data_IF_367225730270
#
_entry.id   IF_367225730270
#
_cell.length_a   1.000
_cell.length_b   1.000
_cell.length_c   1.000
_cell.angle_alpha   90.00
_cell.angle_beta   90.00
_cell.angle_gamma   90.00
#
_symmetry.space_group_name_H-M   'P 1'
#
loop_
_entity.id
_entity.type
_entity.pdbx_description
1 polymer ?
#
# COMPACT_ATOMS: atom_id res chain seq x y z
N UNK A 1 -13.56 8.37 -2.48
CA UNK A 1 -13.15 6.88 -1.95
C UNK A 1 -13.57 5.97 -1.70
N UNK A 2 -13.29 4.92 -1.84
CA UNK A 2 -14.11 3.79 -1.11
C UNK A 2 -14.23 3.70 0.28
N UNK A 3 -15.07 3.16 0.79
CA UNK A 3 -15.55 3.41 2.41
C UNK A 3 -15.14 2.12 2.63
N UNK A 4 -15.29 0.66 2.12
CA UNK A 4 -14.46 -0.39 2.51
C UNK A 4 -12.82 0.19 3.61
N UNK A 5 -12.66 -0.03 4.74
CA UNK A 5 -11.17 0.23 5.17
C UNK A 5 -10.63 -1.81 4.52
N UNK A 6 -9.47 -1.14 4.22
CA UNK A 6 -9.16 -2.77 4.12
C UNK A 6 -7.51 -2.77 5.00
N UNK A 7 -7.17 -4.43 5.08
CA UNK A 7 -5.81 -4.58 5.63
C UNK A 7 -4.90 -4.97 4.46
N UNK A 8 -3.86 -4.41 4.84
CA UNK A 8 -2.41 -4.79 4.19
C UNK A 8 -1.64 -6.08 4.41
N UNK A 9 -2.13 -6.88 3.83
CA UNK A 9 -1.31 -8.23 4.74
C UNK A 9 0.31 -8.34 4.77
N UNK A 10 0.73 -6.99 4.39
CA UNK A 10 2.09 -6.91 5.48
C UNK A 10 2.39 -7.16 6.51
N UNK A 11 1.22 -7.25 7.29
CA UNK A 11 1.29 -6.69 8.57
C UNK A 11 1.35 -7.82 9.33
N UNK A 12 0.28 -9.12 8.40
CA UNK A 12 -0.09 -10.25 9.11
C UNK A 12 1.09 -11.31 8.28
N UNK A 13 1.87 -10.84 7.31
CA UNK A 13 3.04 -11.82 6.58
C UNK A 13 3.51 -13.39 7.54
N UNK A 14 3.79 -12.88 8.64
CA UNK A 14 4.30 -14.02 9.64
C UNK A 14 3.45 -15.09 10.22
N UNK A 15 2.19 -14.35 9.64
CA UNK A 15 0.46 -15.47 9.92
C UNK A 15 0.32 -15.98 8.80
N UNK A 16 1.27 -15.70 7.68
CA UNK A 16 0.61 -16.36 6.85
C UNK A 16 1.66 -16.84 5.76
N UNK A 17 2.43 -18.46 6.03
CA UNK A 17 2.94 -18.71 5.77
C UNK A 17 3.05 -20.08 5.16
N UNK A 18 1.99 -20.69 5.97
CA UNK A 18 1.43 -21.86 4.51
C UNK A 18 -0.21 -21.31 4.06
N UNK A 19 -0.42 -22.57 3.22
CA UNK A 19 -1.88 -22.02 2.93
C UNK A 19 -2.67 -22.12 4.00
N UNK A 20 -2.79 -22.94 4.68
CA UNK A 20 -3.56 -23.16 5.96
C UNK A 20 -3.62 -21.62 7.19
N UNK A 21 -2.52 -21.06 7.10
CA UNK A 21 -2.06 -20.20 8.09
C UNK A 21 -2.87 -19.26 7.32
N UNK A 22 -2.75 -19.02 6.10
CA UNK A 22 -3.35 -17.83 5.24
C UNK A 22 -5.12 -18.11 5.31
N UNK A 23 -5.42 -18.99 4.53
CA UNK A 23 -7.06 -19.21 5.29
C UNK A 23 -7.36 -18.86 6.55
N UNK A 24 -6.90 -19.09 7.75
CA UNK A 24 -6.73 -19.09 8.63
C UNK A 24 -6.98 -17.51 8.90
N UNK A 25 -5.81 -16.62 8.58
CA UNK A 25 -5.56 -15.26 9.03
C UNK A 25 -6.68 -14.70 7.75
N UNK A 26 -7.22 -14.95 6.70
CA UNK A 26 -8.15 -14.24 5.82
C UNK A 26 -9.52 -14.34 6.80
N UNK A 27 -9.90 -15.79 7.41
CA UNK A 27 -11.22 -16.11 8.53
C UNK A 27 -10.82 -14.77 9.26
N UNK A 28 -10.13 -14.79 10.46
CA UNK A 28 -9.53 -13.80 11.67
C UNK A 28 -10.03 -12.33 10.56
N UNK A 29 -9.23 -11.68 9.48
CA UNK A 29 -9.56 -10.79 9.11
C UNK A 29 -11.08 -10.37 8.90
N UNK A 30 -11.68 -11.60 8.25
CA UNK A 30 -13.06 -10.84 8.10
C UNK A 30 -13.88 -11.18 9.59
N UNK A 31 -13.51 -11.78 10.33
CA UNK A 31 -14.32 -11.88 11.49
C UNK A 31 -14.02 -10.62 12.02
N UNK A 32 -13.00 -9.57 11.74
CA UNK A 32 -13.34 -8.41 12.61
C UNK A 32 -14.07 -7.39 11.85
N UNK A 33 -14.06 -7.55 10.59
CA UNK A 33 -15.17 -7.24 9.41
C UNK A 33 -14.63 -6.18 8.27
N UNK A 34 -13.22 -6.37 8.17
CA UNK A 34 -12.98 -6.08 6.80
C UNK A 34 -13.32 -6.83 5.66
N UNK A 35 -13.50 -6.10 4.67
CA UNK A 35 -13.82 -6.45 2.93
C UNK A 35 -12.87 -6.32 2.27
N UNK A 36 -12.01 -5.71 2.48
CA UNK A 36 -10.60 -5.32 1.42
C UNK A 36 -9.43 -5.88 1.98
N UNK A 37 -8.40 -6.35 1.02
CA UNK A 37 -7.08 -6.20 1.74
C UNK A 37 -6.26 -6.41 0.22
N UNK A 38 -4.86 -6.12 0.42
CA UNK A 38 -3.90 -5.49 -0.14
C UNK A 38 -2.92 -7.12 -0.20
N UNK A 39 -2.61 -7.65 -0.93
CA UNK A 39 -2.13 -8.63 -0.93
C UNK A 39 -0.37 -8.04 -1.43
N UNK A 40 0.66 -8.18 -0.06
CA UNK A 40 1.74 -8.31 0.01
C UNK A 40 2.49 -8.72 1.16
N UNK A 41 3.64 -9.49 1.02
CA UNK A 41 4.33 -10.17 1.99
C UNK A 41 4.26 -11.56 2.10
N UNK A 42 3.22 -12.31 0.90
CA UNK A 42 2.80 -13.81 1.52
C UNK A 42 3.58 -14.31 0.83
N UNK A 43 4.33 -15.74 0.93
CA UNK A 43 5.07 -16.29 -0.35
C UNK A 43 4.66 -16.71 -1.05
N UNK A 44 5.09 -16.99 -2.42
CA UNK A 44 4.43 -17.19 -3.48
C UNK A 44 4.18 -18.55 -3.38
N UNK A 45 4.70 -19.47 -2.75
CA UNK A 45 4.07 -21.08 -2.92
C UNK A 45 2.46 -21.29 -2.39
N UNK A 46 2.33 -20.23 -1.82
CA UNK A 46 0.98 -19.29 -0.59
C UNK A 46 0.34 -19.26 -1.73
N UNK A 47 0.97 -17.90 -2.63
CA UNK A 47 -0.08 -17.06 -3.15
C UNK A 47 -0.08 -16.59 -4.47
N UNK A 48 0.99 -17.48 -5.22
CA UNK A 48 1.21 -17.29 -6.77
C UNK A 48 0.00 -17.68 -7.50
N UNK A 49 -0.72 -19.04 -7.07
CA UNK A 49 -1.90 -19.21 -7.81
C UNK A 49 -3.14 -18.09 -7.52
N UNK A 50 -3.23 -17.00 -8.52
CA UNK A 50 -4.57 -16.00 -8.47
C UNK A 50 -5.85 -16.10 -8.17
N UNK A 51 -6.20 -17.87 -9.10
CA UNK A 51 -7.50 -18.32 -8.72
C UNK A 51 -7.73 -19.02 -7.70
N UNK A 52 -6.90 -19.28 -6.55
CA UNK A 52 -6.65 -20.24 -5.48
C UNK A 52 -6.71 -18.67 -4.28
N UNK A 53 -6.00 -17.80 -4.60
CA UNK A 53 -5.74 -16.84 -3.61
C UNK A 53 -7.08 -16.16 -4.00
N UNK A 54 -7.65 -16.01 -4.96
CA UNK A 54 -9.21 -15.25 -5.21
C UNK A 54 -10.30 -16.00 -4.45
N UNK A 55 -9.93 -17.42 -4.32
CA UNK A 55 -11.23 -18.10 -4.18
C UNK A 55 -10.94 -18.20 -2.52
N UNK A 56 -9.66 -18.12 -1.87
CA UNK A 56 -10.03 -18.03 -0.35
C UNK A 56 -10.38 -16.47 -0.40
N UNK A 57 -10.18 -15.74 -0.39
CA UNK A 57 -11.02 -14.37 -0.50
C UNK A 57 -12.32 -14.23 -0.39
N UNK A 58 -12.47 -14.72 -2.07
CA UNK A 58 -14.44 -14.76 -1.75
C UNK A 58 -14.88 -15.52 -0.88
N UNK A 59 -14.28 -17.21 -0.31
CA UNK A 59 -14.97 -17.32 0.55
C UNK A 59 -15.23 -17.12 2.14
N UNK A 60 -13.99 -16.56 2.42
CA UNK A 60 -14.26 -15.19 3.33
C UNK A 60 -14.84 -13.56 3.08
N UNK A 61 -15.44 -13.68 2.00
CA UNK A 61 -16.09 -12.46 1.44
C UNK A 61 -14.96 -10.90 1.45
N UNK A 62 -13.98 -11.10 1.27
CA UNK A 62 -12.97 -10.39 1.18
C UNK A 62 -12.69 -10.04 -0.89
N UNK A 63 -12.59 -8.85 -1.07
CA UNK A 63 -11.77 -8.39 -1.75
C UNK A 63 -10.27 -7.70 -1.95
N UNK A 64 -9.20 -8.31 -2.91
CA UNK A 64 -7.76 -8.01 -3.03
C UNK A 64 -8.11 -6.79 -3.98
N UNK A 65 -7.83 -5.41 -3.51
CA UNK A 65 -8.37 -4.12 -4.11
C UNK A 65 -6.53 -3.90 -4.34
N UNK A 66 -5.18 -4.18 -3.77
CA UNK A 66 -3.78 -4.08 -4.55
C UNK A 66 -3.08 -5.14 -4.14
N UNK A 67 -1.94 -5.01 -5.44
CA UNK A 67 -0.87 -6.10 -4.57
C UNK A 67 0.31 -4.92 -4.69
N UNK A 68 1.55 -5.72 -3.86
CA UNK A 68 2.94 -5.17 -3.97
C UNK A 68 3.74 -6.43 -4.84
N UNK A 69 4.24 -6.19 -5.93
CA UNK A 69 5.16 -7.23 -6.82
C UNK A 69 6.49 -6.17 -6.59
N UNK A 70 7.41 -7.09 -6.75
CA UNK A 70 8.91 -6.77 -7.05
C UNK A 70 8.61 -6.21 -8.60
N UNK A 71 9.85 -4.78 -8.44
CA UNK A 71 10.37 -4.48 -9.90
C UNK A 71 10.41 -5.02 -10.96
N UNK A 72 11.30 -6.23 -10.70
CA UNK A 72 12.07 -6.55 -11.51
C UNK A 72 10.98 -7.72 -12.45
N UNK A 73 9.88 -8.55 -11.59
CA UNK A 73 8.33 -9.06 -12.23
C UNK A 73 7.77 -8.25 -13.36
N UNK A 74 8.04 -6.84 -12.97
CA UNK A 74 7.18 -6.04 -13.95
C UNK A 74 7.96 -6.13 -15.46
N UNK A 75 9.34 -5.95 -15.48
CA UNK A 75 10.40 -5.95 -16.15
C UNK A 75 10.74 -6.96 -17.39
N UNK A 76 10.32 -8.22 -16.05
CA UNK A 76 10.78 -9.29 -16.86
C UNK A 76 9.55 -10.09 -17.82
N UNK A 77 8.49 -9.95 -17.05
CA UNK A 77 7.40 -10.38 -18.03
C UNK A 77 5.43 -9.60 -17.81
N UNK A 78 5.91 -8.33 -18.01
CA UNK A 78 4.44 -7.21 -17.68
C UNK A 78 3.08 -8.77 -18.02
N UNK A 79 3.08 -9.59 -19.27
CA UNK A 79 1.96 -9.95 -19.28
C UNK A 79 1.67 -11.14 -18.26
N UNK A 80 2.35 -11.44 -17.41
CA UNK A 80 2.68 -12.36 -16.81
C UNK A 80 1.45 -11.84 -15.09
N UNK A 81 2.19 -10.12 -14.71
CA UNK A 81 1.32 -9.38 -14.20
C UNK A 81 -0.14 -9.36 -14.50
N UNK A 82 -0.56 -8.88 -15.67
CA UNK A 82 -1.53 -8.85 -15.99
C UNK A 82 -2.28 -9.82 -16.23
N UNK A 83 -2.22 -11.06 -16.28
CA UNK A 83 -3.00 -12.17 -16.10
C UNK A 83 -3.19 -12.46 -14.76
N UNK A 84 -1.95 -12.45 -13.84
CA UNK A 84 -2.30 -12.86 -12.56
C UNK A 84 -3.42 -11.75 -11.73
N UNK A 85 -3.21 -10.42 -12.35
CA UNK A 85 -4.09 -9.42 -11.69
C UNK A 85 -5.69 -9.64 -12.34
N UNK A 86 -6.06 -10.26 -13.81
CA UNK A 86 -6.87 -10.42 -14.57
C UNK A 86 -7.70 -11.68 -13.37
N UNK A 87 -6.73 -12.57 -13.24
CA UNK A 87 -7.47 -13.96 -12.77
C UNK A 87 -7.84 -13.52 -11.24
N UNK A 88 -7.36 -12.57 -10.46
CA UNK A 88 -6.98 -12.28 -9.38
C UNK A 88 -8.58 -11.33 -8.63
N UNK A 89 -8.72 -10.41 -9.83
CA UNK A 89 -9.84 -9.80 -9.84
C UNK A 89 -9.35 -8.98 -9.30
N UNK A 90 -8.33 -8.18 -9.41
CA UNK A 90 -7.37 -7.12 -8.96
C UNK A 90 -6.97 -5.89 -9.37
N UNK A 91 -7.16 -4.71 -9.33
CA UNK A 91 -7.44 -3.56 -10.01
C UNK A 91 -6.16 -2.31 -10.03
N UNK A 92 -5.59 -2.45 -8.94
CA UNK A 92 -3.83 -2.41 -8.60
C UNK A 92 -2.92 -3.12 -8.71
N UNK A 93 -2.09 -3.00 -9.13
CA UNK A 93 -0.80 -3.62 -9.51
C UNK A 93 0.71 -2.75 -9.11
N UNK A 94 0.93 -2.80 -7.71
CA UNK A 94 2.07 -1.57 -7.09
C UNK A 94 3.40 -2.63 -7.12
N UNK A 95 4.14 -1.88 -7.47
CA UNK A 95 5.35 -2.04 -6.45
C UNK A 95 5.92 -1.38 -5.11
N UNK A 96 5.94 -2.67 -4.23
CA UNK A 96 6.04 -2.13 -3.03
C UNK A 96 7.48 -1.39 -2.53
N UNK A 97 8.69 -1.22 -3.44
CA UNK A 97 9.74 -0.67 -2.88
C UNK A 97 10.44 -0.15 -4.52
N UNK A 98 11.24 0.81 -4.79
CA UNK A 98 11.88 0.68 -6.16
C UNK A 98 13.43 0.41 -5.13
N UNK A 99 14.03 -0.42 -6.10
CA UNK A 99 15.47 -0.53 -5.51
C UNK A 99 16.40 0.55 -5.94
N UNK A 100 17.37 0.58 -4.69
CA UNK A 100 18.40 1.97 -4.85
C UNK A 100 18.98 2.29 -6.33
N UNK A 101 19.57 1.19 -6.70
CA UNK A 101 20.27 1.50 -7.72
C UNK A 101 19.86 1.93 -8.82
N UNK A 102 17.98 1.84 -8.74
CA UNK A 102 17.29 2.19 -10.20
C UNK A 102 16.85 4.29 -9.51
N UNK A 103 16.92 4.75 -8.00
CA UNK A 103 16.87 5.85 -8.15
C UNK A 103 17.86 6.59 -7.03
N UNK A 104 19.16 6.52 -7.84
CA UNK A 104 20.87 6.53 -7.11
C UNK A 104 21.14 7.53 -7.33
N UNK A 105 20.36 8.37 -8.80
CA UNK A 105 20.87 9.86 -9.34
C UNK A 105 19.84 9.71 -10.12
N UNK A 106 19.66 11.44 -10.67
CA UNK A 106 18.52 11.92 -11.31
C UNK A 106 18.76 11.17 -12.76
N UNK A 107 19.60 10.94 -13.36
CA UNK A 107 19.42 10.00 -14.44
C UNK A 107 18.90 8.82 -14.58
N UNK A 108 18.97 8.08 -13.91
CA UNK A 108 18.91 6.79 -13.48
C UNK A 108 17.21 6.74 -13.66
N UNK A 109 17.27 7.44 -12.45
CA UNK A 109 15.71 7.79 -12.01
C UNK A 109 14.97 7.94 -13.00
N UNK A 110 14.80 8.92 -13.74
CA UNK A 110 14.33 9.47 -15.11
C UNK A 110 13.88 8.14 -16.28
N UNK A 111 15.09 6.94 -16.26
CA UNK A 111 15.08 5.89 -16.91
C UNK A 111 13.90 4.93 -16.09
N UNK A 112 14.00 4.63 -14.98
CA UNK A 112 13.38 4.13 -14.72
C UNK A 112 11.52 4.74 -14.58
N UNK A 113 11.48 5.76 -14.11
CA UNK A 113 10.11 6.60 -14.29
C UNK A 113 9.25 6.17 -15.70
N UNK A 114 10.66 6.50 -16.64
CA UNK A 114 10.13 6.17 -17.96
C UNK A 114 9.46 4.90 -18.49
N UNK A 115 10.48 4.17 -17.65
CA UNK A 115 10.00 2.42 -17.39
C UNK A 115 8.87 1.88 -17.12
N UNK A 116 8.79 2.95 -15.89
CA UNK A 116 7.41 2.83 -14.64
C UNK A 116 6.09 2.89 -15.83
N UNK A 117 6.44 4.37 -16.29
CA UNK A 117 4.90 5.13 -17.77
C UNK A 117 4.43 3.81 -18.56
N UNK A 118 5.87 2.71 -19.09
CA UNK A 118 5.31 1.72 -19.99
C UNK A 118 4.62 0.60 -19.61
N UNK A 119 5.12 0.33 -18.16
CA UNK A 119 4.16 -0.81 -17.09
C UNK A 119 2.72 -0.20 -17.09
N UNK A 120 2.56 1.35 -16.42
CA UNK A 120 1.02 2.08 -16.40
C UNK A 120 0.30 1.92 -18.32
N UNK A 121 0.92 2.44 -18.74
CA UNK A 121 -0.02 2.21 -19.82
C UNK A 121 -0.26 0.76 -20.59
N UNK A 122 0.56 0.10 -20.00
CA UNK A 122 0.24 -1.51 -20.63
C UNK A 122 -0.80 -1.80 -19.69
N UNK A 123 -0.90 -1.78 -18.31
CA UNK A 123 -1.83 -2.36 -17.49
C UNK A 123 -3.33 -1.22 -17.42
N UNK A 124 -2.77 -0.40 -17.78
CA UNK A 124 -4.20 0.56 -17.85
C UNK A 124 -5.19 -0.08 -19.30
N UNK A 125 -4.39 -0.18 -20.26
CA UNK A 125 -4.98 -0.69 -21.24
C UNK A 125 -5.75 -1.98 -20.76
N UNK A 126 -5.84 -2.48 -19.90
CA UNK A 126 -6.21 -3.70 -19.30
C UNK A 126 -7.29 -3.12 -18.23
N UNK A 127 -7.35 -1.98 -17.72
CA UNK A 127 -7.68 -1.57 -16.44
C UNK A 127 -7.19 -1.51 -15.65
N UNK A 128 -6.17 -1.93 -15.18
CA UNK A 128 -5.91 -2.30 -14.10
C UNK A 128 -4.64 -1.31 -14.08
N UNK A 129 -4.50 -0.04 -12.73
CA UNK A 129 -3.38 1.05 -12.35
C UNK A 129 -2.05 0.28 -12.03
N UNK A 130 -1.18 0.69 -12.18
CA UNK A 130 0.41 0.76 -12.02
C UNK A 130 0.12 1.75 -10.73
N UNK A 131 0.62 1.54 -9.48
CA UNK A 131 0.93 2.18 -8.46
C UNK A 131 2.40 1.88 -7.99
N UNK A 132 3.16 2.98 -7.70
CA UNK A 132 4.48 3.15 -7.16
C UNK A 132 4.43 3.54 -5.25
N UNK A 133 4.70 2.69 -4.58
CA UNK A 133 4.42 2.43 -3.12
C UNK A 133 5.83 3.65 -2.46
N UNK A 134 5.75 4.89 -1.54
CA UNK A 134 6.75 5.68 -1.39
C UNK A 134 7.19 5.37 0.17
N UNK A 135 8.23 4.97 0.48
CA UNK A 135 8.90 5.00 1.74
C UNK A 135 9.38 6.52 2.30
N UNK A 136 10.34 6.60 3.21
CA UNK A 136 10.66 7.61 3.06
C UNK A 136 12.16 8.41 2.31
N UNK A 137 12.97 6.82 2.00
CA UNK A 137 14.19 7.33 0.90
C UNK A 137 13.13 7.90 -0.36
N UNK A 138 12.00 7.61 -1.03
CA UNK A 138 11.70 8.98 -1.47
C UNK A 138 11.74 10.53 -1.86
N UNK A 139 11.54 10.69 -0.25
CA UNK A 139 11.83 12.02 0.20
C UNK A 139 13.39 12.65 0.06
N UNK A 140 14.39 11.53 -0.04
CA UNK A 140 15.45 11.33 -0.09
C UNK A 140 16.17 12.38 -1.50
N UNK A 141 16.90 13.18 -1.17
CA UNK A 141 17.43 14.58 -2.52
C UNK A 141 17.88 13.76 -3.60
N UNK A 142 17.78 13.69 -4.95
CA UNK A 142 18.67 13.11 -6.28
C UNK A 142 19.13 13.74 -6.69
N UNK A 143 18.98 15.22 -6.57
CA UNK A 143 19.70 16.25 -6.81
C UNK A 143 19.76 17.47 -6.02
N UNK A 144 20.26 18.63 -6.05
CA UNK A 144 20.34 19.43 -5.41
C UNK A 144 19.05 20.26 -5.56
N UNK A 145 17.83 20.02 -6.12
CA UNK A 145 16.88 20.63 -5.88
C UNK A 145 15.60 19.84 -5.93
N UNK A 146 15.69 18.79 -6.09
CA UNK A 146 14.44 17.61 -6.05
C UNK A 146 14.96 16.46 -5.77
N UNK A 147 13.54 16.19 -4.51
CA UNK A 147 13.71 14.35 -4.27
C UNK A 147 13.05 13.71 -5.39
N UNK A 148 13.18 12.30 -4.99
CA UNK A 148 12.84 11.08 -5.46
C UNK A 148 11.22 11.18 -5.69
N UNK A 149 10.75 11.68 -4.83
CA UNK A 149 8.87 12.19 -5.27
C UNK A 149 8.62 13.02 -6.20
N UNK A 150 9.42 14.16 -6.03
CA UNK A 150 9.61 15.66 -6.83
C UNK A 150 9.41 15.16 -8.20
N UNK A 151 10.11 14.09 -8.57
CA UNK A 151 10.41 13.58 -10.01
C UNK A 151 9.52 12.79 -10.39
N UNK A 152 9.03 11.92 -9.41
CA UNK A 152 7.93 10.71 -9.59
C UNK A 152 6.62 11.63 -10.00
N UNK A 153 6.49 12.79 -8.97
CA UNK A 153 5.02 13.30 -9.31
C UNK A 153 5.39 14.36 -10.94
N UNK A 154 5.91 14.41 -11.38
CA UNK A 154 6.61 15.76 -12.67
C UNK A 154 6.75 14.87 -13.56
N UNK A 155 7.06 13.75 -13.46
CA UNK A 155 7.25 13.27 -14.98
C UNK A 155 6.65 11.23 -15.19
N UNK A 156 6.36 10.97 -14.07
CA UNK A 156 5.77 9.80 -13.57
C UNK A 156 4.07 10.32 -14.27
N UNK A 157 3.40 8.93 -14.70
CA UNK A 157 1.89 9.02 -15.18
C UNK A 157 1.35 8.23 -14.54
N UNK A 158 1.72 7.51 -13.25
CA UNK A 158 1.48 6.26 -12.87
C UNK A 158 1.01 6.93 -11.40
N UNK A 159 -0.37 6.18 -10.60
CA UNK A 159 -0.51 6.59 -9.46
C UNK A 159 0.42 5.79 -7.95
N UNK A 160 0.14 6.55 -6.93
CA UNK A 160 0.48 6.32 -5.87
C UNK A 160 -0.14 5.37 -4.98
N UNK A 161 0.57 4.29 -4.26
CA UNK A 161 0.18 3.76 -2.93
C UNK A 161 0.89 4.74 -1.78
N UNK A 162 -0.03 5.47 -1.38
CA UNK A 162 0.68 6.98 -0.43
C UNK A 162 0.38 6.14 0.60
N UNK A 163 1.79 5.81 1.58
CA UNK A 163 1.88 5.98 3.40
C UNK A 163 2.29 6.93 3.55
N UNK A 164 1.16 7.02 4.86
CA UNK A 164 1.10 8.18 5.76
C UNK A 164 2.31 8.01 6.73
N UNK A 165 2.38 6.98 7.17
CA UNK A 165 3.87 7.08 7.73
C UNK A 165 5.15 7.46 7.70
N UNK A 166 5.40 7.19 6.55
CA UNK A 166 6.74 7.63 5.76
C UNK A 166 6.48 9.22 5.34
N UNK A 167 5.43 9.63 5.00
CA UNK A 167 5.03 11.30 5.07
C UNK A 167 5.44 11.73 6.23
N UNK A 168 4.87 11.24 7.55
CA UNK A 168 5.11 11.94 8.72
C UNK A 168 6.58 11.66 9.23
N UNK A 169 7.09 10.67 9.11
CA UNK A 169 8.05 10.40 9.68
C UNK A 169 9.80 11.07 9.13
N UNK A 170 9.29 12.00 7.70
CA UNK A 170 10.32 12.89 6.94
C UNK A 170 9.98 14.26 6.71
N UNK A 171 8.54 14.42 8.16
CA UNK A 171 8.13 15.72 8.33
C UNK A 171 7.89 16.25 7.29
N UNK A 172 7.15 15.49 6.47
CA UNK A 172 5.88 15.88 5.40
C UNK A 172 4.56 15.73 5.60
N UNK A 173 3.28 17.16 5.85
CA UNK A 173 2.10 16.74 6.58
C UNK A 173 1.70 15.87 5.35
N UNK A 174 0.63 14.69 5.69
CA UNK A 174 0.29 13.93 5.17
C UNK A 174 -1.33 14.59 4.75
N UNK A 175 -2.09 14.87 5.32
CA UNK A 175 -3.38 15.61 5.11
C UNK A 175 -2.89 16.49 3.60
N UNK A 176 -1.79 17.35 4.46
CA UNK A 176 -1.50 18.55 2.96
C UNK A 176 -1.19 17.62 1.64
N UNK A 177 -0.52 16.91 1.71
CA UNK A 177 0.48 16.10 0.63
C UNK A 177 -1.05 15.12 -0.14
N UNK A 178 -2.02 14.35 0.26
CA UNK A 178 -3.09 13.82 0.04
C UNK A 178 -3.63 14.91 -0.69
N UNK A 179 -4.18 15.94 -0.20
CA UNK A 179 -5.14 16.89 -0.35
C UNK A 179 -4.44 17.67 -2.01
N UNK A 180 -3.01 18.07 -2.12
CA UNK A 180 -2.38 18.14 -3.31
C UNK A 180 -2.78 17.21 -4.92
N UNK A 181 -2.48 16.03 -4.04
CA UNK A 181 -2.11 14.51 -4.89
C UNK A 181 -3.30 14.00 -5.15
N UNK A 182 -4.32 13.65 -4.17
CA UNK A 182 -5.67 12.81 -4.14
C UNK A 182 -5.85 12.25 -5.73
N UNK A 183 -5.98 13.04 -6.83
CA UNK A 183 -6.00 12.37 -7.97
C UNK A 183 -4.63 11.28 -8.33
N UNK A 184 -4.04 11.22 -8.11
CA UNK A 184 -3.11 10.66 -8.43
C UNK A 184 -2.87 9.58 -7.25
N UNK A 185 -3.88 8.85 -5.92
CA UNK A 185 -3.56 7.91 -5.46
C UNK A 185 -4.84 7.20 -5.51
N UNK A 186 -4.09 5.85 -5.79
CA UNK A 186 -5.41 4.77 -5.94
C UNK A 186 -5.38 3.91 -4.70
N UNK A 187 -4.42 3.97 -3.58
CA UNK A 187 -4.14 3.11 -2.30
C UNK A 187 -3.38 4.27 -1.46
N UNK A 188 -4.37 4.26 -0.49
CA UNK A 188 -3.58 5.25 0.89
C UNK A 188 -3.35 4.01 2.11
N UNK A 189 -2.13 4.19 2.28
CA UNK A 189 -1.91 3.29 3.48
C UNK A 189 -2.23 3.70 4.85
N UNK A 190 -2.96 3.47 5.77
CA UNK A 190 -3.54 4.56 6.94
C UNK A 190 -2.42 3.66 7.68
N UNK A 191 -1.61 4.32 8.43
CA UNK A 191 0.31 3.82 9.63
C UNK A 191 0.32 4.90 10.16
N UNK A 192 -0.02 4.62 11.40
CA UNK A 192 0.49 5.75 12.35
C UNK A 192 2.23 5.88 12.61
N UNK A 193 2.09 6.56 13.16
CA UNK A 193 3.74 6.79 13.94
C UNK A 193 3.42 7.28 15.61
N UNK A 194 4.32 7.10 16.11
CA UNK A 194 4.42 7.24 17.69
C UNK A 194 5.72 7.84 18.21
N UNK A 195 5.85 8.68 18.84
CA UNK A 195 7.08 9.18 18.96
C UNK A 195 7.07 8.68 20.41
N UNK A 196 8.75 8.42 20.74
CA UNK A 196 9.17 7.77 22.26
C UNK A 196 10.21 8.83 22.89
N UNK A 197 9.52 8.41 24.18
CA UNK A 197 10.44 9.47 25.23
C UNK A 197 11.82 9.01 25.24
N UNK A 198 12.31 8.23 24.39
CA UNK A 198 13.52 8.20 23.61
C UNK A 198 14.22 9.63 22.66
N UNK A 199 13.41 10.16 21.89
CA UNK A 199 13.97 11.03 20.59
C UNK A 199 13.58 10.03 19.52
N UNK A 200 13.01 8.51 19.56
CA UNK A 200 13.15 7.75 18.47
C UNK A 200 11.38 7.86 18.34
N UNK A 201 11.22 6.69 17.24
CA UNK A 201 9.40 6.86 16.56
C UNK A 201 9.24 5.34 16.15
N UNK A 202 7.98 4.99 16.46
CA UNK A 202 7.88 3.85 16.36
C UNK A 202 6.23 3.44 15.31
N UNK A 203 6.56 2.02 15.31
CA UNK A 203 5.01 2.11 14.50
C UNK A 203 3.74 2.04 15.36
N UNK A 204 2.79 2.37 15.36
CA UNK A 204 1.45 2.63 16.24
C UNK A 204 0.29 2.26 15.31
N UNK A 205 -0.74 1.41 16.15
CA UNK A 205 -2.11 1.59 15.82
C UNK A 205 -2.75 2.55 14.98
N UNK A 206 -3.90 3.02 14.46
CA UNK A 206 -4.43 3.91 13.74
C UNK A 206 -4.53 4.49 14.55
N UNK A 207 -4.62 5.70 14.91
CA UNK A 207 -5.57 6.58 16.09
C UNK A 207 -4.95 6.56 17.78
N UNK A 208 -3.65 5.59 17.67
CA UNK A 208 -2.56 5.69 18.94
C UNK A 208 -1.53 6.36 18.59
N UNK A 209 -1.37 6.89 17.04
CA UNK A 209 0.44 7.66 17.14
C UNK A 209 0.12 9.32 17.49
N UNK A 210 0.85 9.60 16.60
CA UNK A 210 0.49 11.16 16.41
C UNK A 210 0.50 12.12 15.19
N UNK A 211 -0.47 11.20 14.21
CA UNK A 211 -0.75 11.83 12.76
C UNK A 211 -2.11 12.67 13.50
N UNK A 212 -2.89 13.21 12.62
CA UNK A 212 -4.22 13.70 13.01
C UNK A 212 -4.89 13.34 11.47
N UNK A 213 -6.00 12.30 12.27
CA UNK A 213 -6.33 11.26 11.61
C UNK A 213 -7.79 12.33 10.76
N UNK A 214 -8.09 12.92 12.17
CA UNK A 214 -9.12 13.90 11.22
C UNK A 214 -9.29 14.96 10.43
N UNK A 215 -7.73 15.99 10.14
CA UNK A 215 -6.97 16.29 8.82
C UNK A 215 -6.86 15.04 7.63
N UNK A 216 -6.11 13.76 7.91
CA UNK A 216 -5.90 12.93 7.19
C UNK A 216 -6.97 12.19 6.32
N UNK A 217 -8.21 12.04 7.27
CA UNK A 217 -9.64 11.51 6.51
C UNK A 217 -10.43 12.48 5.83
N UNK A 218 -10.18 13.68 6.60
CA UNK A 218 -11.03 14.43 5.81
C UNK A 218 -10.28 14.76 4.37
N UNK A 219 -8.87 14.91 4.17
CA UNK A 219 -8.36 14.94 3.03
C UNK A 219 -8.46 13.86 2.12
N UNK A 220 -8.88 12.52 2.49
CA UNK A 220 -8.77 11.04 1.96
C UNK A 220 -9.76 11.77 0.45
N UNK A 221 -9.82 12.09 -0.09
CA UNK A 221 -10.67 12.48 -0.94
C UNK A 221 -10.22 11.73 -2.63
N UNK A 222 -9.73 10.38 -2.83
CA UNK A 222 -9.64 10.06 -4.03
C UNK A 222 -10.21 9.21 -4.35
N UNK A 223 -9.83 8.78 -5.52
CA UNK A 223 -10.39 7.79 -6.61
C UNK A 223 -10.58 6.53 -5.74
N UNK A 224 -9.49 6.20 -4.71
CA UNK A 224 -9.10 4.63 -4.63
C UNK A 224 -9.56 4.02 -3.14
N UNK A 225 -9.03 3.91 -2.22
CA UNK A 225 -8.95 2.95 -1.38
C UNK A 225 -8.05 3.20 -0.38
N UNK A 226 -8.50 2.98 0.93
CA UNK A 226 -7.48 2.89 2.26
C UNK A 226 -7.28 1.43 2.62
N UNK A 227 -6.34 1.02 3.21
CA UNK A 227 -5.59 -0.10 3.85
C UNK A 227 -4.99 0.19 5.24
N UNK A 228 -5.04 -0.42 5.86
CA UNK A 228 -4.49 -0.09 7.24
C UNK A 228 -3.04 -1.21 7.52
N UNK A 229 -2.05 -0.65 7.44
CA UNK A 229 -1.13 -1.31 7.74
C UNK A 229 -0.26 -0.91 9.12
N UNK A 230 0.43 -2.05 9.66
CA UNK A 230 1.58 -1.78 10.56
C UNK A 230 3.01 -2.94 10.29
N UNK A 231 4.30 -2.35 10.27
CA UNK A 231 5.20 -3.18 9.62
C UNK A 231 5.51 -4.18 10.99
N UNK A 232 5.85 -3.22 11.99
CA UNK A 232 6.29 -3.99 13.16
C UNK A 232 5.18 -4.17 14.53
N UNK A 233 4.14 -4.65 14.57
CA UNK A 233 3.41 -4.49 16.07
C UNK A 233 3.67 -5.41 17.54
N UNK A 234 3.58 -4.80 18.42
CA UNK A 234 4.40 -5.44 19.92
C UNK A 234 2.73 -6.16 20.27
N UNK A 235 2.90 -7.74 19.46
CA UNK A 235 1.99 -8.47 19.91
C UNK A 235 1.16 -9.11 19.08
N UNK A 236 0.12 -9.72 18.50
CA UNK A 236 -0.53 -10.22 17.93
C UNK A 236 -1.07 -9.55 16.30
N UNK A 237 -0.81 -9.19 15.37
CA UNK A 237 -1.09 -8.08 14.31
C UNK A 237 -2.13 -8.47 13.97
N UNK A 238 -2.79 -9.18 14.29
CA UNK A 238 -4.33 -9.31 13.80
C UNK A 238 -5.09 -8.30 14.86
N UNK A 239 -4.81 -7.95 16.17
CA UNK A 239 -5.14 -7.72 17.20
C UNK A 239 -4.73 -5.65 16.95
N UNK A 240 -3.71 -5.99 16.40
CA UNK A 240 -3.30 -4.84 15.78
C UNK A 240 -4.16 -3.67 14.87
N UNK A 241 -4.13 -4.69 14.26
CA UNK A 241 -5.49 -4.57 13.07
C UNK A 241 -6.67 -4.12 13.56
N UNK A 242 -7.50 -5.03 14.44
CA UNK A 242 -8.22 -4.91 14.75
C UNK A 242 -8.62 -3.38 15.51
N UNK A 243 -7.46 -2.78 16.34
CA UNK A 243 -7.87 -1.60 17.52
C UNK A 243 -8.00 -0.71 16.42
N UNK A 244 -7.15 -0.02 14.94
CA UNK A 244 -6.87 0.38 14.31
C UNK A 244 -8.17 1.01 13.54
N UNK A 245 -8.97 -0.82 13.19
CA UNK A 245 -10.07 -0.80 12.48
C UNK A 245 -11.10 0.00 13.15
N UNK A 246 -11.08 -0.63 14.51
CA UNK A 246 -12.08 -0.42 15.24
C UNK A 246 -12.00 1.32 15.86
N UNK A 247 -11.01 1.99 15.77
CA UNK A 247 -10.60 3.70 16.00
C UNK A 247 -11.35 3.84 14.28
N UNK A 248 -11.12 3.62 13.19
CA UNK A 248 -11.56 3.98 12.01
C UNK A 248 -12.95 4.20 11.88
N UNK A 249 -13.70 2.67 12.21
CA UNK A 249 -15.06 2.33 11.79
C UNK A 249 -16.20 3.33 12.59
N UNK A 250 -15.59 3.46 13.68
CA UNK A 250 -15.96 3.49 15.35
C UNK A 250 -15.94 5.33 15.19
N UNK A 251 -15.69 5.80 14.56
CA UNK A 251 -15.06 7.72 14.60
C UNK A 251 -15.54 8.28 13.18
N UNK A 252 -15.35 7.61 12.22
CA UNK A 252 -15.26 8.19 11.08
C UNK A 252 -16.51 7.24 9.77
N UNK A 253 -16.96 7.52 9.25
CA UNK A 253 -17.79 6.53 8.01
C UNK A 253 -17.37 5.35 7.19
N UNK A 254 -16.28 4.98 7.75
CA UNK A 254 -15.82 3.87 7.13
C UNK A 254 -16.53 2.44 7.41
N UNK A 255 -16.90 1.52 6.63
CA UNK A 255 -17.21 0.04 7.06
C UNK A 255 -16.20 -1.16 6.45
#
# INVERSE_FOLDING_TARGET
>A
MDKRIGAQLYTVRDLCKTKEDFENTMKRLAEIGFKTVQLSGVPADVCGDPIYTRSVFEHYGLECVATHKPYQEFVDDIEAIVDYHKKLNCKVAGIGSAPLDLRKDLPTLKETIKKCNEFHKRLTAEGIQFGWHNHAFEFAKVDENNTVMDVCLAEGEFSFILDTYWLAFVGVNPAKFIKNNGERISVLHYKDIRALDTNAVEYAEVGQGNIDWDEVVAASVTPGCAVIEQDICHGDPVESLKSSYNFLTGKYDFI
#
